data_IF_538750343390
#
_entry.id   IF_538750343390
#
_cell.length_a   1.000
_cell.length_b   1.000
_cell.length_c   1.000
_cell.angle_alpha   90.00
_cell.angle_beta   90.00
_cell.angle_gamma   90.00
#
_symmetry.space_group_name_H-M   'P 1'
#
loop_
_entity.id
_entity.type
_entity.pdbx_description
1 polymer ?
#
# COMPACT_ATOMS: atom_id res chain seq x y z
N UNK A 1 11.08 -27.03 -1.46
CA UNK A 1 9.97 -26.30 -2.07
C UNK A 1 9.68 -24.82 -1.58
N UNK A 2 8.98 -24.93 -0.32
CA UNK A 2 8.35 -23.50 0.32
C UNK A 2 9.43 -22.99 0.65
N UNK A 3 10.56 -23.56 1.23
CA UNK A 3 11.89 -22.86 1.87
C UNK A 3 12.82 -22.15 0.30
N UNK A 4 12.39 -22.64 -0.51
CA UNK A 4 13.21 -22.28 -1.74
C UNK A 4 11.98 -20.77 -2.07
N UNK A 5 10.82 -21.19 -2.05
CA UNK A 5 9.88 -20.21 -2.09
C UNK A 5 9.72 -18.49 -1.16
N UNK A 6 10.41 -19.15 0.15
CA UNK A 6 10.62 -18.05 0.93
C UNK A 6 12.14 -17.44 0.51
N UNK A 7 13.16 -18.26 0.10
CA UNK A 7 14.39 -17.67 -0.37
C UNK A 7 14.18 -16.64 -0.97
N UNK A 8 13.58 -17.24 -2.40
CA UNK A 8 12.92 -16.27 -3.33
C UNK A 8 12.38 -15.10 -3.17
N UNK A 9 11.39 -15.40 -2.58
CA UNK A 9 10.16 -14.11 -2.38
C UNK A 9 11.06 -13.31 -1.22
N UNK A 10 12.13 -13.31 -0.20
CA UNK A 10 12.61 -12.65 0.30
C UNK A 10 13.74 -11.67 -0.64
N UNK A 11 14.67 -12.48 -1.38
CA UNK A 11 15.31 -11.88 -2.97
C UNK A 11 14.15 -10.86 -3.54
N UNK A 12 13.55 -11.29 -3.39
CA UNK A 12 12.25 -10.02 -4.33
C UNK A 12 11.94 -9.03 -3.45
N UNK A 13 11.77 -8.98 -2.36
CA UNK A 13 11.25 -7.71 -1.78
C UNK A 13 12.71 -7.19 -1.53
N UNK A 14 13.71 -7.98 -0.67
CA UNK A 14 15.26 -7.23 -1.13
C UNK A 14 15.47 -6.14 -1.91
N UNK A 15 14.90 -6.92 -3.47
CA UNK A 15 15.68 -6.56 -4.95
C UNK A 15 14.58 -5.40 -5.15
N UNK A 16 13.63 -5.29 -4.73
CA UNK A 16 12.64 -4.60 -5.11
C UNK A 16 12.41 -2.95 -3.79
N UNK A 17 12.35 -3.23 -2.69
CA UNK A 17 12.07 -2.38 -1.66
C UNK A 17 13.40 -2.29 -1.17
N UNK A 18 14.43 -1.28 -1.42
CA UNK A 18 15.50 -0.90 -0.42
C UNK A 18 15.38 -0.13 0.83
N UNK A 19 14.31 0.68 1.20
CA UNK A 19 13.84 1.24 2.63
C UNK A 19 12.30 0.77 2.76
N UNK A 20 12.21 0.87 4.06
CA UNK A 20 11.01 0.80 4.62
C UNK A 20 10.94 2.34 5.41
N UNK A 21 9.48 2.77 5.16
CA UNK A 21 9.01 4.10 5.10
C UNK A 21 8.63 3.98 6.88
N UNK A 22 7.92 2.88 7.11
CA UNK A 22 7.24 2.95 8.41
C UNK A 22 6.85 0.98 8.48
N UNK A 23 6.47 1.13 10.01
CA UNK A 23 5.89 -0.44 10.72
C UNK A 23 4.49 -0.96 9.55
N UNK A 24 3.35 0.66 8.71
CA UNK A 24 2.49 0.09 8.05
C UNK A 24 2.92 -0.43 6.51
N UNK A 25 4.35 0.03 6.42
CA UNK A 25 5.12 -0.43 4.66
C UNK A 25 5.72 -1.98 5.36
N UNK A 26 6.24 -2.10 6.48
CA UNK A 26 6.67 -3.30 7.20
C UNK A 26 5.38 -4.56 6.80
N UNK A 27 4.06 -4.10 7.12
CA UNK A 27 3.15 -5.14 7.35
C UNK A 27 2.54 -5.21 5.98
N UNK A 28 2.59 -4.27 4.74
CA UNK A 28 2.12 -4.90 3.41
C UNK A 28 2.95 -4.82 2.81
N UNK A 29 4.56 -4.81 3.01
CA UNK A 29 5.61 -5.62 2.66
C UNK A 29 5.90 -7.27 2.91
N UNK A 30 5.54 -7.80 3.92
CA UNK A 30 4.99 -8.83 4.80
C UNK A 30 3.91 -9.58 3.74
N UNK A 31 2.88 -8.44 3.63
CA UNK A 31 1.63 -9.71 2.78
C UNK A 31 1.86 -9.93 1.38
N UNK A 32 3.04 -8.81 0.94
CA UNK A 32 3.68 -8.53 -0.39
C UNK A 32 4.26 -10.01 -0.81
N UNK A 33 4.85 -10.76 0.44
CA UNK A 33 5.47 -12.20 0.06
C UNK A 33 5.18 -13.12 -0.11
N UNK A 34 3.10 -13.33 0.24
CA UNK A 34 2.41 -13.85 -0.11
C UNK A 34 2.28 -14.33 -1.69
N UNK A 35 2.71 -13.29 -2.97
CA UNK A 35 2.88 -13.58 -4.15
C UNK A 35 3.83 -14.55 -4.55
N UNK A 36 4.63 -15.07 -3.68
CA UNK A 36 5.45 -16.18 -3.91
C UNK A 36 5.18 -17.15 -2.74
N UNK A 37 4.25 -17.05 -1.81
CA UNK A 37 4.53 -18.08 -0.89
C UNK A 37 3.09 -18.88 -1.16
N UNK A 38 2.07 -18.28 -1.39
CA UNK A 38 0.86 -18.06 -1.88
C UNK A 38 0.63 -19.51 -2.97
N UNK A 39 1.51 -19.19 -4.50
CA UNK A 39 1.53 -20.19 -5.49
C UNK A 39 2.14 -21.44 -4.72
N UNK A 40 3.28 -21.24 -4.23
CA UNK A 40 4.12 -22.20 -3.73
C UNK A 40 3.37 -23.19 -2.80
N UNK A 41 2.42 -22.69 -1.76
CA UNK A 41 2.09 -23.43 -0.86
C UNK A 41 0.63 -24.04 -1.31
N UNK A 42 0.07 -23.27 -1.77
CA UNK A 42 -1.23 -23.90 -3.03
C UNK A 42 -0.58 -24.89 -3.77
N UNK A 43 0.36 -25.38 -4.59
CA UNK A 43 0.53 -26.01 -5.34
C UNK A 43 1.12 -27.38 -4.45
N UNK A 44 2.15 -26.91 -3.16
CA UNK A 44 2.44 -27.96 -2.92
C UNK A 44 1.18 -28.99 -2.16
N UNK A 45 0.56 -28.20 -1.72
CA UNK A 45 -0.66 -28.51 -0.98
C UNK A 45 -1.69 -29.97 -1.76
N UNK A 46 -2.01 -28.96 -2.68
CA UNK A 46 -2.34 -29.98 -4.25
C UNK A 46 -1.95 -31.06 -4.72
N UNK A 47 -0.56 -30.70 -4.57
CA UNK A 47 0.88 -32.00 -4.76
C UNK A 47 0.49 -33.37 -3.90
N UNK A 48 0.76 -32.99 -2.75
CA UNK A 48 0.74 -33.74 -1.46
C UNK A 48 -0.64 -34.55 -1.09
N UNK A 49 -1.89 -33.90 -1.16
CA UNK A 49 -2.79 -34.01 -0.64
C UNK A 49 -3.54 -35.34 -2.04
N UNK A 50 -3.00 -34.99 -3.26
CA UNK A 50 -3.60 -35.56 -4.24
C UNK A 50 -3.20 -36.80 -4.28
N UNK A 51 -2.02 -37.31 -4.22
CA UNK A 51 -1.25 -38.23 -3.70
C UNK A 51 -2.16 -39.40 -2.92
N UNK A 52 -2.45 -39.07 -1.90
CA UNK A 52 -3.55 -39.30 -0.54
C UNK A 52 -4.97 -39.91 -0.94
N UNK A 53 -5.37 -38.86 -2.40
CA UNK A 53 -6.88 -39.03 -2.53
C UNK A 53 -7.59 -39.95 -2.82
N UNK A 54 -6.38 -41.18 -2.96
CA UNK A 54 -7.47 -42.45 -3.07
C UNK A 54 -7.88 -43.16 -1.75
N UNK A 55 -6.80 -43.08 -0.90
CA UNK A 55 -7.14 -43.45 0.98
C UNK A 55 -7.84 -42.82 1.43
N UNK A 56 -7.49 -41.72 0.96
CA UNK A 56 -9.02 -40.54 1.61
C UNK A 56 -10.26 -40.93 1.09
N UNK A 57 -10.74 -41.38 0.51
CA UNK A 57 -12.19 -41.65 -0.33
C UNK A 57 -12.43 -43.27 0.21
N UNK A 58 -11.31 -44.06 0.69
CA UNK A 58 -11.58 -45.66 1.35
C UNK A 58 -11.62 -45.18 3.02
N UNK A 59 -11.31 -44.39 3.89
CA UNK A 59 -11.56 -43.57 5.05
C UNK A 59 -12.16 -42.83 4.99
N UNK A 60 -13.85 -43.31 5.67
CA UNK A 60 -15.24 -42.83 5.74
C UNK A 60 -15.02 -41.95 6.47
N UNK A 61 -14.25 -41.05 7.48
CA UNK A 61 -14.32 -40.64 8.67
C UNK A 61 -13.45 -39.51 8.06
N UNK A 62 -14.84 -37.93 7.72
CA UNK A 62 -14.01 -37.17 8.41
C UNK A 62 -13.06 -36.74 9.08
N UNK A 63 -13.09 -36.99 10.27
CA UNK A 63 -11.83 -36.62 11.28
C UNK A 63 -10.52 -37.40 10.88
N UNK A 64 -10.47 -38.22 10.10
CA UNK A 64 -9.22 -38.91 9.64
C UNK A 64 -8.77 -38.24 8.58
N UNK A 65 -9.81 -37.80 7.66
CA UNK A 65 -9.35 -36.98 6.27
C UNK A 65 -8.72 -35.64 7.03
N UNK A 66 -9.23 -34.91 8.31
CA UNK A 66 -8.69 -33.68 8.70
C UNK A 66 -7.62 -33.75 9.38
N UNK A 67 -7.58 -34.97 10.36
CA UNK A 67 -6.11 -35.49 11.29
C UNK A 67 -4.77 -35.03 9.63
N UNK A 68 -5.47 -35.78 9.07
CA UNK A 68 -4.16 -36.31 7.52
C UNK A 68 -4.24 -34.82 7.11
N UNK A 69 -4.72 -33.93 7.01
CA UNK A 69 -4.86 -32.42 5.94
C UNK A 69 -3.52 -31.80 7.30
N UNK A 70 -4.06 -31.56 8.22
CA UNK A 70 -3.63 -31.07 9.37
C UNK A 70 -2.22 -31.33 9.64
N UNK A 71 -1.71 -32.87 9.62
CA UNK A 71 -0.40 -33.57 9.88
C UNK A 71 -0.02 -33.01 8.29
N UNK A 72 -0.17 -32.75 7.67
CA UNK A 72 0.79 -32.82 5.97
C UNK A 72 0.69 -31.44 5.77
N UNK A 73 -0.11 -30.10 5.97
CA UNK A 73 -0.03 -28.92 5.85
C UNK A 73 0.10 -28.25 6.72
N UNK A 74 0.07 -28.74 7.87
CA UNK A 74 0.44 -28.04 9.16
C UNK A 74 2.07 -27.35 9.40
N UNK A 75 3.28 -28.14 9.21
CA UNK A 75 4.63 -27.92 9.01
C UNK A 75 4.68 -26.80 8.06
N UNK A 76 4.12 -27.62 6.93
CA UNK A 76 4.57 -25.93 5.15
C UNK A 76 3.90 -25.13 5.61
N UNK A 77 2.36 -24.97 6.33
CA UNK A 77 1.56 -23.61 6.65
C UNK A 77 2.29 -22.91 7.61
N UNK A 78 2.44 -23.55 9.08
CA UNK A 78 3.14 -22.90 9.77
C UNK A 78 4.53 -21.83 9.34
N UNK A 79 5.29 -23.02 8.36
CA UNK A 79 6.86 -22.00 8.30
C UNK A 79 6.17 -20.77 7.58
N UNK A 80 5.51 -20.78 6.36
CA UNK A 80 4.83 -20.06 5.81
C UNK A 80 5.00 -18.65 6.59
N UNK A 81 3.58 -18.93 7.66
CA UNK A 81 3.14 -17.58 8.43
C UNK A 81 3.90 -17.49 9.56
N UNK A 82 5.28 -18.10 9.85
CA UNK A 82 6.12 -17.80 10.61
C UNK A 82 7.10 -16.62 9.75
N UNK A 83 7.61 -17.02 8.80
CA UNK A 83 8.43 -16.01 7.79
C UNK A 83 7.75 -14.84 7.58
N UNK A 84 6.55 -14.94 7.09
CA UNK A 84 5.75 -13.37 7.01
C UNK A 84 5.74 -12.79 8.29
N UNK A 85 5.13 -12.98 9.50
CA UNK A 85 5.69 -12.70 10.95
C UNK A 85 7.27 -12.52 11.10
N UNK A 86 7.85 -12.94 10.59
CA UNK A 86 9.43 -12.30 10.77
C UNK A 86 9.60 -11.20 10.17
N UNK A 87 9.00 -11.52 8.39
CA UNK A 87 9.45 -10.29 7.77
C UNK A 87 8.88 -8.70 8.24
N UNK A 88 7.20 -8.79 8.89
CA UNK A 88 6.52 -7.81 9.27
C UNK A 88 7.29 -7.59 10.89
N UNK A 89 7.94 -8.27 11.58
CA UNK A 89 8.42 -8.07 12.87
C UNK A 89 9.83 -7.55 12.57
N UNK A 90 10.38 -7.44 11.30
CA UNK A 90 12.34 -7.31 11.02
C UNK A 90 12.11 -5.91 10.64
N UNK A 91 10.71 -5.81 10.10
CA UNK A 91 10.35 -3.98 9.43
C UNK A 91 9.37 -2.93 10.12
N UNK A 92 9.42 -3.92 11.47
CA UNK A 92 8.46 -2.73 12.64
C UNK A 92 7.06 -2.73 12.47
N UNK A 93 6.69 -4.00 11.50
CA UNK A 93 5.19 -3.98 11.54
C UNK A 93 4.12 -4.19 12.39
N UNK A 94 5.40 -4.97 13.33
CA UNK A 94 4.28 -5.06 14.74
C UNK A 94 4.23 -4.58 15.96
N UNK A 95 4.94 -3.13 16.16
CA UNK A 95 4.44 -1.87 16.69
C UNK A 95 3.42 -0.73 16.36
N UNK A 96 2.54 -1.12 15.16
CA UNK A 96 2.22 -0.26 14.39
C UNK A 96 0.15 -0.59 14.60
N UNK A 97 -0.74 0.27 14.98
CA UNK A 97 -2.24 0.17 15.89
C UNK A 97 -2.43 -1.08 14.77
N UNK A 98 -2.28 -1.27 13.52
CA UNK A 98 -2.63 -1.88 12.50
C UNK A 98 -2.32 -3.71 12.50
N UNK A 99 -0.91 -3.91 13.73
CA UNK A 99 -0.44 -4.84 13.64
C UNK A 99 -1.90 -6.32 13.81
N UNK A 100 -3.07 -6.09 14.54
CA UNK A 100 -3.79 -7.15 14.18
C UNK A 100 -4.32 -7.78 13.05
N UNK A 101 -4.58 -6.61 11.93
CA UNK A 101 -5.10 -6.93 10.80
C UNK A 101 -3.93 -7.44 10.23
N UNK A 102 -2.70 -7.03 10.02
CA UNK A 102 -1.57 -7.97 9.25
C UNK A 102 -1.31 -9.38 9.39
N UNK A 103 -1.61 -9.80 10.66
CA UNK A 103 -1.65 -10.84 11.41
C UNK A 103 -2.62 -11.89 11.06
N UNK A 104 -3.98 -11.26 10.87
CA UNK A 104 -5.42 -11.65 10.74
C UNK A 104 -5.25 -12.07 9.24
N UNK A 105 -4.97 -10.77 8.09
CA UNK A 105 -4.86 -10.72 6.72
C UNK A 105 -3.56 -12.76 6.74
N UNK A 106 -2.31 -12.71 7.19
CA UNK A 106 -1.41 -13.88 7.01
C UNK A 106 -2.12 -14.87 7.47
N UNK A 107 -2.27 -14.93 8.65
CA UNK A 107 -3.76 -16.00 8.82
C UNK A 107 -4.51 -16.85 7.42
N UNK A 108 -5.40 -15.91 7.74
CA UNK A 108 -6.11 -15.83 6.36
C UNK A 108 -5.62 -16.18 5.27
N UNK A 109 -4.50 -15.80 4.51
CA UNK A 109 -4.07 -15.90 3.42
C UNK A 109 -3.25 -17.02 3.47
N UNK A 110 -2.51 -17.70 4.28
CA UNK A 110 -2.14 -18.84 4.54
C UNK A 110 -2.76 -20.18 4.65
N UNK A 111 -4.04 -19.96 5.43
CA UNK A 111 -4.98 -21.10 5.17
C UNK A 111 -5.66 -21.36 3.68
N UNK A 112 -6.07 -19.92 3.45
CA UNK A 112 -6.60 -19.86 1.77
C UNK A 112 -5.79 -20.93 0.78
N UNK A 113 -4.56 -20.55 0.74
CA UNK A 113 -3.63 -21.22 -0.20
C UNK A 113 -3.38 -22.50 0.39
N UNK A 114 -3.10 -23.00 1.56
CA UNK A 114 -3.05 -24.67 2.13
C UNK A 114 -4.61 -25.34 1.32
N UNK A 115 -5.71 -24.52 2.05
CA UNK A 115 -6.62 -25.35 2.28
C UNK A 115 -7.31 -25.40 -0.13
N UNK A 116 -7.24 -24.21 -0.21
CA UNK A 116 -7.91 -24.04 -1.73
C UNK A 116 -6.45 -25.49 -2.46
N UNK A 117 -5.97 -25.28 -2.65
CA UNK A 117 -4.83 -26.40 -3.14
C UNK A 117 -5.19 -27.46 -2.77
N UNK A 118 -5.02 -27.79 -1.07
CA UNK A 118 -5.69 -29.08 -0.96
C UNK A 118 -7.25 -29.83 -1.36
N UNK A 119 -8.63 -28.90 -1.40
CA UNK A 119 -9.68 -28.78 -2.55
C UNK A 119 -8.86 -29.64 -3.46
N UNK A 120 -7.89 -28.70 -4.42
CA UNK A 120 -8.10 -29.46 -6.20
C UNK A 120 -7.34 -30.42 -6.13
N UNK A 121 -6.44 -31.16 -4.62
CA UNK A 121 -5.76 -32.12 -5.24
C UNK A 121 -6.89 -33.48 -4.54
N UNK A 122 -7.41 -32.87 -3.85
CA UNK A 122 -9.25 -34.08 -3.79
C UNK A 122 -9.92 -34.64 -5.25
N UNK A 123 -9.97 -33.30 -6.04
CA UNK A 123 -10.88 -33.33 -6.67
C UNK A 123 -10.17 -33.23 -8.71
N UNK A 124 -9.17 -33.14 -8.76
CA UNK A 124 -8.80 -32.91 -9.92
C UNK A 124 -7.75 -34.05 -9.57
N UNK A 125 -6.98 -34.42 -11.48
CA UNK A 125 -5.86 -35.04 -11.48
C UNK A 125 -4.17 -34.06 -10.89
N UNK A 126 -3.13 -34.88 -10.04
CA UNK A 126 -1.85 -34.22 -9.72
C UNK A 126 -1.78 -33.26 -10.81
N UNK A 127 -1.63 -33.80 -12.61
CA UNK A 127 -1.52 -33.45 -13.47
C UNK A 127 -2.24 -31.64 -14.04
N UNK A 128 -3.35 -32.07 -13.06
CA UNK A 128 -3.99 -30.25 -13.52
C UNK A 128 -4.22 -29.45 -11.79
N UNK A 129 -4.06 -30.31 -11.00
CA UNK A 129 -4.30 -29.63 -9.56
C UNK A 129 -2.98 -28.44 -9.58
N UNK A 130 -1.81 -29.15 -9.92
CA UNK A 130 -0.73 -28.56 -9.66
C UNK A 130 -0.79 -27.14 -10.47
N UNK A 131 -0.94 -27.11 -11.79
CA UNK A 131 -0.46 -26.22 -12.30
C UNK A 131 -1.74 -25.11 -12.14
N UNK A 132 -3.27 -25.78 -11.73
CA UNK A 132 -4.12 -24.76 -11.39
C UNK A 132 -4.09 -24.05 -9.54
N UNK A 133 -3.25 -24.57 -8.58
CA UNK A 133 -3.14 -24.19 -8.03
C UNK A 133 -1.95 -23.33 -7.57
N UNK A 134 -0.80 -23.20 -8.54
CA UNK A 134 0.12 -22.28 -8.77
C UNK A 134 -0.44 -21.14 -9.63
N UNK A 135 -1.17 -21.42 -10.68
CA UNK A 135 -1.30 -20.44 -11.19
C UNK A 135 -2.91 -19.21 -11.10
N UNK A 136 -3.68 -20.22 -10.36
CA UNK A 136 -4.49 -19.29 -9.51
C UNK A 136 -4.55 -18.31 -8.68
N UNK A 137 -3.71 -18.80 -7.28
CA UNK A 137 -2.96 -17.64 -6.41
C UNK A 137 -2.77 -16.57 -6.86
N UNK A 138 -1.47 -16.66 -8.14
CA UNK A 138 -0.65 -15.79 -8.78
C UNK A 138 -1.46 -14.97 -9.81
N UNK A 139 -2.32 -15.51 -10.50
CA UNK A 139 -3.63 -14.51 -11.17
C UNK A 139 -4.06 -13.69 -9.89
N UNK A 140 -5.10 -14.14 -9.01
CA UNK A 140 -5.47 -13.16 -7.92
C UNK A 140 -4.65 -12.37 -7.19
N UNK A 141 -3.39 -12.48 -7.11
CA UNK A 141 -2.36 -11.93 -6.67
C UNK A 141 -1.35 -10.51 -7.53
N UNK A 142 -1.32 -11.10 -8.46
CA UNK A 142 -0.97 -9.93 -9.43
C UNK A 142 -2.03 -9.68 -10.38
N UNK A 143 -2.98 -10.13 -11.18
CA UNK A 143 -3.94 -9.43 -11.97
C UNK A 143 -4.55 -8.18 -11.19
N UNK A 144 -5.13 -8.03 -10.05
CA UNK A 144 -5.93 -6.79 -9.46
C UNK A 144 -4.99 -5.67 -9.57
N UNK A 145 -3.65 -5.55 -10.02
CA UNK A 145 -2.79 -4.26 -9.80
C UNK A 145 -2.86 -3.51 -11.20
N UNK A 146 -3.28 -4.45 -12.16
CA UNK A 146 -3.22 -4.18 -13.93
C UNK A 146 -4.44 -3.33 -14.18
N UNK A 147 -5.45 -3.79 -13.10
CA UNK A 147 -6.71 -3.40 -12.96
C UNK A 147 -6.90 -1.97 -12.85
N UNK A 148 -7.98 -1.04 -13.92
CA UNK A 148 -8.12 0.18 -13.22
C UNK A 148 -9.09 0.47 -11.79
N UNK A 149 -10.40 -0.64 -11.68
CA UNK A 149 -11.15 -0.67 -11.07
C UNK A 149 -10.43 -0.89 -9.51
N UNK A 150 -10.42 0.41 -8.48
CA UNK A 150 -10.12 -0.18 -7.49
C UNK A 150 -10.54 -1.42 -6.93
N UNK A 151 -11.54 -1.74 -6.74
CA UNK A 151 -12.52 -2.30 -5.86
C UNK A 151 -11.84 -3.98 -5.82
N UNK A 152 -11.18 -4.70 -6.97
CA UNK A 152 -10.75 -5.38 -7.10
C UNK A 152 -9.10 -5.60 -6.74
N UNK A 153 -8.37 -4.53 -5.91
CA UNK A 153 -7.56 -4.65 -5.02
C UNK A 153 -7.62 -4.63 -3.44
N UNK A 154 -9.01 -4.33 -3.34
CA UNK A 154 -9.34 -4.29 -2.08
C UNK A 154 -9.68 -5.72 -1.11
N UNK A 155 -9.94 -6.50 -2.40
CA UNK A 155 -10.50 -7.76 -1.93
C UNK A 155 -9.17 -9.12 -1.38
N UNK A 156 -8.24 -8.86 -2.03
CA UNK A 156 -7.16 -9.59 -1.91
C UNK A 156 -6.01 -9.16 -0.64
N UNK A 157 -5.64 -8.42 -0.48
CA UNK A 157 -5.16 -7.16 0.58
C UNK A 157 -4.20 -6.46 0.02
N UNK A 158 -3.52 -6.18 -1.48
CA UNK A 158 -2.29 -5.89 -2.08
C UNK A 158 -0.95 -6.79 -1.85
N UNK A 159 -0.61 -7.39 -3.05
CA UNK A 159 0.83 -7.49 -2.71
C UNK A 159 1.51 -7.29 -4.12
N UNK A 160 2.67 -6.74 -3.30
CA UNK A 160 3.63 -5.66 -4.30
C UNK A 160 3.50 -4.58 -4.54
N UNK A 161 3.66 -3.75 -3.70
CA UNK A 161 4.12 -2.31 -3.78
C UNK A 161 4.56 -1.37 -2.76
N UNK A 162 4.81 -1.63 -1.51
CA UNK A 162 5.31 -0.96 -0.79
C UNK A 162 3.77 0.35 -0.26
N UNK A 163 2.64 0.05 0.26
CA UNK A 163 1.48 0.98 0.10
C UNK A 163 1.95 2.21 0.52
N UNK A 164 2.57 2.35 1.45
CA UNK A 164 2.72 3.04 2.76
C UNK A 164 4.02 4.24 2.36
N UNK A 165 3.47 5.18 2.57
CA UNK A 165 4.41 6.48 3.04
C UNK A 165 4.85 6.31 4.02
N UNK A 166 5.45 7.38 4.98
CA UNK A 166 5.73 7.85 6.11
C UNK A 166 4.46 7.90 6.75
N UNK A 167 3.12 8.85 5.96
CA UNK A 167 2.09 9.26 6.29
C UNK A 167 1.13 8.40 5.89
N UNK A 168 1.00 7.23 5.72
CA UNK A 168 -0.09 6.81 5.00
C UNK A 168 0.01 5.12 6.17
N UNK A 169 -1.23 4.82 6.03
CA UNK A 169 -1.57 3.26 6.35
C UNK A 169 -2.57 2.59 5.55
N UNK A 170 -2.41 1.21 5.82
CA UNK A 170 -3.55 0.08 5.25
C UNK A 170 -5.10 0.65 5.17
N UNK A 171 -5.64 0.95 4.22
CA UNK A 171 -7.14 1.60 4.22
C UNK A 171 -8.02 0.44 5.24
N UNK A 172 -8.61 0.59 5.82
CA UNK A 172 -10.09 0.13 6.13
C UNK A 172 -10.95 -0.36 5.67
N UNK A 173 -10.89 0.16 4.43
CA UNK A 173 -11.86 -0.66 3.09
C UNK A 173 -10.80 -2.24 2.86
N UNK A 174 -9.60 -2.04 2.20
CA UNK A 174 -9.23 -2.86 2.20
C UNK A 174 -8.98 -4.24 3.18
N UNK A 175 -8.74 -3.83 4.34
CA UNK A 175 -8.73 -4.98 5.45
C UNK A 175 -10.07 -5.12 5.49
N UNK A 176 -11.12 -4.36 5.26
CA UNK A 176 -12.80 -5.36 5.36
C UNK A 176 -13.00 -6.26 4.56
N UNK A 177 -12.78 -5.65 2.90
CA UNK A 177 -12.84 -6.24 2.12
C UNK A 177 -12.31 -7.31 1.75
N UNK A 178 -11.01 -7.23 2.39
CA UNK A 178 -9.77 -9.05 2.21
C UNK A 178 -10.74 -10.06 2.99
N UNK A 179 -10.58 -9.58 4.97
CA UNK A 179 -11.35 -10.40 5.54
C UNK A 179 -12.65 -10.96 4.68
N UNK A 180 -13.36 -10.43 4.33
CA UNK A 180 -14.53 -10.86 4.32
C UNK A 180 -14.67 -11.71 2.91
N UNK A 181 -13.71 -11.86 1.50
CA UNK A 181 -13.72 -12.27 0.52
C UNK A 181 -12.37 -13.38 1.03
N UNK A 182 -11.51 -13.01 1.40
CA UNK A 182 -10.34 -14.11 2.27
C UNK A 182 -11.17 -15.25 3.42
N UNK A 183 -11.84 -14.59 4.04
CA UNK A 183 -12.65 -15.75 5.46
C UNK A 183 -13.77 -16.56 4.24
N UNK A 184 -14.44 -16.22 3.26
CA UNK A 184 -15.59 -16.68 3.13
C UNK A 184 -15.12 -17.88 1.89
N UNK A 185 -13.56 -17.23 0.62
CA UNK A 185 -13.39 -18.39 0.45
C UNK A 185 -12.44 -19.54 1.14
N UNK A 186 -12.02 -19.35 2.09
CA UNK A 186 -11.37 -20.44 3.32
C UNK A 186 -12.61 -21.27 3.32
N UNK A 187 -13.96 -20.63 3.78
CA UNK A 187 -14.77 -21.47 4.03
C UNK A 187 -14.88 -22.29 2.71
N UNK A 188 -15.52 -22.07 2.20
CA UNK A 188 -15.69 -22.50 0.73
C UNK A 188 -14.73 -23.83 0.59
N UNK A 189 -13.51 -23.51 0.90
CA UNK A 189 -12.12 -24.46 0.67
C UNK A 189 -12.21 -25.81 1.33
N UNK A 190 -12.94 -24.98 2.84
CA UNK A 190 -13.18 -25.99 4.22
C UNK A 190 -14.39 -27.49 3.32
N UNK A 191 -15.64 -27.04 3.01
CA UNK A 191 -16.73 -27.11 2.63
C UNK A 191 -15.96 -28.07 1.88
N UNK A 192 -15.51 -28.08 0.55
CA UNK A 192 -14.94 -28.69 -0.63
C UNK A 192 -14.18 -30.16 -0.12
N UNK A 193 -13.50 -29.76 0.85
CA UNK A 193 -12.41 -30.79 1.51
C UNK A 193 -13.69 -31.73 2.27
N UNK A 194 -14.19 -31.26 3.31
CA UNK A 194 -15.43 -32.19 4.15
C UNK A 194 -16.16 -33.34 2.95
N UNK A 195 -16.97 -32.20 1.69
CA UNK A 195 -17.84 -33.52 1.10
C UNK A 195 -17.31 -33.68 0.09
N UNK A 196 -16.13 -33.66 0.29
CA UNK A 196 -14.96 -34.79 -0.73
C UNK A 196 -15.36 -36.15 -0.48
N UNK A 197 -15.21 -36.54 0.65
CA UNK A 197 -15.42 -37.94 1.49
C UNK A 197 -16.97 -38.65 1.50
N UNK A 198 -18.07 -37.43 1.66
CA UNK A 198 -19.27 -37.64 1.73
C UNK A 198 -20.19 -38.43 0.26
N UNK A 199 -20.94 -38.84 0.47
CA UNK A 199 -21.92 -39.92 -0.18
C UNK A 199 -22.28 -38.70 -1.29
N UNK A 200 -22.79 -39.43 -2.52
CA UNK A 200 -23.19 -38.28 -4.12
C UNK A 200 -24.44 -37.63 -3.56
N UNK A 201 -25.41 -37.47 -3.08
CA UNK A 201 -26.13 -36.30 -2.68
C UNK A 201 -26.13 -35.06 -2.11
N UNK A 202 -25.00 -35.36 -0.71
CA UNK A 202 -24.21 -34.49 0.15
C UNK A 202 -23.37 -33.89 -0.70
N UNK A 203 -22.48 -34.51 -1.49
CA UNK A 203 -21.34 -33.96 -1.93
C UNK A 203 -21.65 -32.98 -3.18
N UNK A 204 -22.74 -33.47 -4.19
CA UNK A 204 -23.29 -32.50 -5.35
C UNK A 204 -23.48 -31.29 -4.34
N UNK A 205 -24.85 -31.20 -3.68
CA UNK A 205 -24.75 -30.33 -2.71
C UNK A 205 -23.96 -29.38 -2.19
N UNK A 206 -22.67 -29.64 -1.19
CA UNK A 206 -21.88 -29.54 -0.93
C UNK A 206 -20.80 -28.80 -1.92
N UNK A 207 -20.58 -29.10 -2.98
CA UNK A 207 -19.92 -28.27 -4.29
C UNK A 207 -20.64 -27.21 -4.70
N UNK A 208 -22.38 -27.36 -5.11
CA UNK A 208 -22.70 -26.04 -4.90
C UNK A 208 -22.98 -25.45 -3.98
N UNK A 209 -22.82 -25.51 -2.81
CA UNK A 209 -22.66 -24.63 -1.59
C UNK A 209 -21.40 -24.00 -1.59
N UNK A 210 -20.82 -24.54 -2.06
CA UNK A 210 -19.13 -23.73 -1.99
C UNK A 210 -18.97 -22.87 -3.13
N UNK A 211 -19.46 -23.56 -4.30
CA UNK A 211 -19.21 -22.40 -5.39
C UNK A 211 -20.41 -21.17 -5.40
N UNK A 212 -21.63 -21.15 -4.64
CA UNK A 212 -22.52 -20.30 -4.07
C UNK A 212 -21.71 -19.18 -3.17
N UNK A 213 -21.01 -19.70 -2.25
CA UNK A 213 -20.35 -19.19 -0.73
C UNK A 213 -18.93 -18.27 -1.82
N UNK A 214 -18.15 -19.01 -2.53
CA UNK A 214 -16.93 -18.20 -3.88
C UNK A 214 -17.84 -16.92 -4.56
N UNK A 215 -18.83 -17.46 -4.96
CA UNK A 215 -19.84 -16.14 -5.67
C UNK A 215 -19.85 -15.23 -5.28
N UNK A 216 -20.73 -15.33 -3.82
CA UNK A 216 -20.86 -14.90 -2.66
C UNK A 216 -19.85 -13.62 -2.21
N UNK A 217 -18.43 -14.40 -1.62
CA UNK A 217 -16.98 -13.74 -1.27
C UNK A 217 -16.71 -12.79 -2.85
N UNK A 218 -16.81 -12.81 -3.45
CA UNK A 218 -15.92 -12.48 -4.76
C UNK A 218 -17.14 -10.95 -4.95
N UNK A 219 -18.52 -11.26 -4.56
CA UNK A 219 -19.61 -9.88 -4.96
C UNK A 219 -19.50 -9.11 -3.40
N UNK A 220 -19.33 -9.42 -2.23
CA UNK A 220 -19.45 -8.77 -1.28
C UNK A 220 -17.98 -8.04 -1.28
N UNK A 221 -16.94 -8.80 -1.35
CA UNK A 221 -15.31 -8.51 -1.44
C UNK A 221 -15.37 -7.20 -2.42
N UNK A 222 -15.70 -7.23 -3.58
CA UNK A 222 -16.10 -6.28 -4.96
C UNK A 222 -16.90 -4.59 -4.51
N UNK A 223 -17.77 -5.29 -3.43
CA UNK A 223 -19.21 -4.54 -3.32
C UNK A 223 -18.18 -3.39 -1.72
N UNK A 224 -17.85 -4.25 -1.25
CA UNK A 224 -16.73 -3.71 -0.05
C UNK A 224 -16.09 -2.82 -0.83
N UNK A 225 -15.51 -3.23 -1.73
CA UNK A 225 -14.37 -2.66 -2.24
C UNK A 225 -14.14 -1.14 -3.19
N UNK A 226 -15.95 -1.17 -3.47
CA UNK A 226 -15.93 -0.19 -4.66
C UNK A 226 -15.68 1.15 -3.42
N UNK A 227 -16.04 1.69 -2.67
CA UNK A 227 -15.43 2.54 -1.65
C UNK A 227 -13.90 2.92 -1.91
N UNK A 228 -13.11 1.96 -1.61
CA UNK A 228 -11.82 1.71 -1.69
C UNK A 228 -10.88 2.89 -2.61
N UNK A 229 -9.59 3.01 -2.37
CA UNK A 229 -8.56 4.44 -3.54
C UNK A 229 -7.50 3.25 -3.98
N UNK A 230 -7.18 3.61 -5.26
CA UNK A 230 -6.32 3.06 -6.30
C UNK A 230 -4.82 2.08 -5.19
N UNK A 231 -4.84 3.04 -4.54
CA UNK A 231 -3.66 2.85 -3.27
C UNK A 231 -3.27 1.76 -2.11
N UNK A 232 -4.81 1.65 -1.83
CA UNK A 232 -4.99 1.03 -0.71
C UNK A 232 -4.66 1.35 0.84
N UNK A 233 -4.29 2.98 0.41
CA UNK A 233 -4.11 3.45 1.86
C UNK A 233 -4.79 4.45 2.38
N UNK A 234 -4.82 4.79 3.26
CA UNK A 234 -5.62 6.03 4.15
C UNK A 234 -4.54 6.61 5.03
N UNK A 235 -4.71 7.97 5.16
CA UNK A 235 -3.77 9.02 5.76
C UNK A 235 -3.77 8.55 7.56
N UNK A 236 -2.59 8.24 7.96
CA UNK A 236 -2.61 8.02 9.11
C UNK A 236 -3.53 8.92 10.42
N UNK A 237 -3.43 8.77 11.47
CA UNK A 237 -4.22 9.79 12.11
C UNK A 237 -3.14 10.74 12.53
N UNK A 238 -3.11 11.82 12.71
CA UNK A 238 -2.79 13.11 12.80
C UNK A 238 -2.18 12.67 14.42
N UNK A 239 -2.45 12.71 15.58
CA UNK A 239 -2.46 12.14 16.69
C UNK A 239 -1.38 11.01 17.00
N UNK A 240 -0.93 10.30 16.03
CA UNK A 240 0.26 9.62 15.65
C UNK A 240 2.09 10.32 15.73
N UNK A 241 1.68 11.54 15.02
CA UNK A 241 2.59 12.56 15.25
C UNK A 241 3.47 13.12 16.23
N UNK A 242 4.51 13.39 16.20
CA UNK A 242 5.38 13.75 17.48
C UNK A 242 5.17 15.43 17.04
N UNK A 243 4.21 15.76 17.65
CA UNK A 243 4.89 17.58 17.30
C UNK A 243 4.81 18.72 18.42
N UNK A 244 5.69 19.41 17.91
CA UNK A 244 6.11 21.05 18.59
C UNK A 244 5.73 22.20 17.71
N UNK A 245 5.96 23.22 18.83
CA UNK A 245 5.55 24.47 17.75
C UNK A 245 5.39 24.47 16.44
N UNK A 246 6.85 24.40 15.92
CA UNK A 246 7.05 24.68 14.71
C UNK A 246 7.27 23.35 14.06
N UNK A 247 6.59 21.77 14.18
CA UNK A 247 7.27 20.94 13.13
C UNK A 247 6.08 19.94 14.21
N UNK A 248 5.94 19.07 12.85
CA UNK A 248 5.01 17.53 13.31
C UNK A 248 5.46 16.95 12.41
N UNK A 249 6.23 15.47 12.80
CA UNK A 249 6.87 14.77 12.54
C UNK A 249 6.82 12.91 12.70
N UNK A 250 6.98 12.12 11.80
CA UNK A 250 6.77 10.91 12.54
C UNK A 250 7.36 10.19 13.40
N UNK A 251 7.50 9.37 14.48
CA UNK A 251 8.63 8.58 15.47
C UNK A 251 9.49 7.96 14.55
N UNK A 252 9.20 7.85 13.35
CA UNK A 252 10.62 7.49 12.38
C UNK A 252 11.27 8.23 11.54
N UNK A 253 10.98 9.59 11.49
CA UNK A 253 11.28 10.77 10.45
C UNK A 253 12.71 11.22 10.90
N UNK A 254 13.27 10.79 9.94
CA UNK A 254 14.89 11.03 10.22
C UNK A 254 15.30 12.96 10.70
N UNK A 255 15.87 12.97 11.71
CA UNK A 255 16.25 13.93 12.68
C UNK A 255 16.88 15.04 11.42
N UNK A 256 17.89 14.74 11.21
CA UNK A 256 18.56 14.93 10.24
C UNK A 256 18.07 15.90 8.93
N UNK A 257 17.15 15.35 8.37
CA UNK A 257 16.00 15.90 7.25
C UNK A 257 15.21 16.93 8.14
N UNK A 258 14.53 16.90 9.49
CA UNK A 258 14.13 17.91 9.84
C UNK A 258 15.06 19.08 10.26
N UNK A 259 15.98 18.88 10.65
CA UNK A 259 17.06 20.15 11.33
C UNK A 259 17.24 20.71 9.81
N UNK A 260 17.66 20.63 8.50
CA UNK A 260 17.88 21.03 7.91
C UNK A 260 16.43 21.71 7.27
N UNK A 261 15.20 21.20 6.90
CA UNK A 261 14.22 22.19 6.95
C UNK A 261 13.59 23.29 8.27
N UNK A 262 14.28 22.98 9.22
CA UNK A 262 13.71 23.81 10.07
C UNK A 262 14.60 25.34 9.78
N UNK A 263 16.18 25.02 9.47
CA UNK A 263 16.95 25.89 9.26
C UNK A 263 16.58 26.58 7.78
N UNK A 264 16.24 26.06 6.94
CA UNK A 264 15.72 26.81 5.60
C UNK A 264 14.47 27.91 5.87
N UNK A 265 13.59 26.81 6.88
CA UNK A 265 12.25 27.68 7.04
C UNK A 265 13.00 28.80 8.01
N UNK A 266 13.75 28.69 9.11
CA UNK A 266 13.96 30.11 9.44
C UNK A 266 14.52 31.19 8.55
N UNK A 267 15.40 30.46 7.66
CA UNK A 267 16.35 31.55 6.59
C UNK A 267 15.33 32.20 5.72
N UNK A 268 14.14 31.47 4.85
CA UNK A 268 13.08 32.06 4.82
C UNK A 268 12.48 33.14 5.10
N UNK A 269 12.73 32.74 6.42
CA UNK A 269 11.61 33.77 7.65
C UNK A 269 10.09 33.35 7.50
N UNK A 270 9.83 31.82 7.73
CA UNK A 270 8.56 31.45 7.78
C UNK A 270 8.17 31.39 9.19
N UNK A 271 6.79 32.36 9.02
CA UNK A 271 6.34 32.73 10.93
C UNK A 271 5.84 31.38 11.15
N UNK A 272 6.22 31.42 12.81
CA UNK A 272 6.27 30.33 14.32
C UNK A 272 4.48 29.68 13.92
N UNK A 273 3.84 30.34 13.54
CA UNK A 273 2.11 30.12 13.13
C UNK A 273 2.00 28.99 12.06
N UNK A 274 2.99 28.91 11.40
CA UNK A 274 3.52 27.85 9.93
C UNK A 274 3.96 26.55 10.57
N UNK A 275 3.56 25.51 10.63
CA UNK A 275 3.98 24.09 10.99
C UNK A 275 4.42 23.60 9.34
N UNK A 276 5.70 22.90 9.81
CA UNK A 276 6.11 21.77 9.03
C UNK A 276 5.69 20.71 9.32
N UNK A 277 4.96 19.90 8.35
CA UNK A 277 4.72 18.03 8.65
C UNK A 277 5.42 17.39 7.66
N UNK A 278 6.06 16.21 7.95
CA UNK A 278 6.07 15.29 7.18
C UNK A 278 4.56 14.33 6.70
N UNK A 279 5.15 14.65 5.35
CA UNK A 279 3.77 13.75 4.82
C UNK A 279 2.63 15.12 4.27
N UNK A 280 1.58 14.49 3.82
CA UNK A 280 0.48 15.60 2.93
C UNK A 280 -0.21 16.81 3.94
N UNK A 281 0.44 18.37 3.80
CA UNK A 281 -0.61 19.15 4.61
C UNK A 281 -1.52 19.13 4.76
N UNK A 282 -2.67 18.64 5.83
CA UNK A 282 -3.97 18.75 6.05
C UNK A 282 -4.59 20.31 6.09
N UNK A 283 -4.13 21.21 6.54
CA UNK A 283 -4.88 22.82 6.33
C UNK A 283 -3.24 23.83 5.94
N UNK A 284 -3.95 25.32 5.64
CA UNK A 284 -3.06 26.23 4.93
C UNK A 284 -1.89 26.41 5.47
N UNK A 285 -2.13 26.40 6.86
CA UNK A 285 -0.80 26.86 7.76
C UNK A 285 0.54 25.54 8.03
N UNK A 286 -0.16 24.80 7.30
CA UNK A 286 1.15 23.25 7.12
C UNK A 286 1.74 23.59 5.78
N UNK A 287 3.30 23.41 6.14
CA UNK A 287 3.94 22.81 4.78
C UNK A 287 4.75 21.81 5.00
N UNK A 288 4.85 20.71 3.66
CA UNK A 288 5.40 19.33 3.67
C UNK A 288 6.63 19.83 3.68
N UNK A 289 7.69 18.59 4.81
CA UNK A 289 8.75 18.46 4.80
C UNK A 289 9.44 18.03 3.82
N UNK A 290 10.53 18.50 3.21
CA UNK A 290 11.13 17.90 1.97
C UNK A 290 12.15 16.54 2.39
N UNK A 291 12.02 16.20 1.91
CA UNK A 291 12.74 14.28 2.29
C UNK A 291 13.77 14.70 1.36
N UNK A 292 14.42 15.68 0.70
CA UNK A 292 15.83 15.62 0.42
C UNK A 292 17.13 15.99 1.17
N UNK A 293 18.37 15.52 1.54
CA UNK A 293 19.25 16.03 2.39
C UNK A 293 20.03 17.72 2.05
N UNK A 294 20.00 18.01 0.46
CA UNK A 294 20.52 19.20 0.03
C UNK A 294 19.53 20.12 0.63
N UNK A 295 20.21 21.43 1.23
CA UNK A 295 19.18 22.62 1.98
C UNK A 295 18.95 23.10 0.63
N UNK A 296 19.69 23.41 -0.80
CA UNK A 296 19.00 23.90 -1.74
C UNK A 296 18.34 23.59 -2.12
N UNK A 297 17.47 21.88 -2.31
CA UNK A 297 16.32 21.39 -3.00
C UNK A 297 15.32 21.52 -1.59
N UNK A 298 15.26 21.32 -0.71
CA UNK A 298 14.75 22.13 0.48
C UNK A 298 14.09 23.53 0.30
N UNK A 299 14.83 24.23 0.02
CA UNK A 299 14.09 25.90 -0.18
C UNK A 299 13.72 25.88 -1.14
N UNK A 300 14.24 24.95 -2.74
CA UNK A 300 13.22 25.39 -3.62
C UNK A 300 12.01 25.07 -2.98
N UNK A 301 11.75 23.69 -2.61
CA UNK A 301 10.79 23.03 -1.93
C UNK A 301 9.73 23.99 -1.62
N UNK A 302 10.46 24.65 -0.67
CA UNK A 302 9.72 25.39 0.74
C UNK A 302 9.30 26.56 -0.04
N UNK A 303 9.76 27.00 -0.66
CA UNK A 303 9.41 28.31 -1.88
C UNK A 303 8.33 27.97 -2.55
N UNK A 304 8.42 26.80 -3.14
CA UNK A 304 7.26 26.46 -4.17
C UNK A 304 5.93 26.42 -3.35
N UNK A 305 5.89 25.37 -2.50
CA UNK A 305 4.97 25.29 -1.03
C UNK A 305 4.11 26.81 -1.05
N UNK A 306 4.96 27.74 -0.64
CA UNK A 306 4.48 29.46 -0.14
C UNK A 306 3.98 30.14 -1.14
N UNK A 307 4.52 29.70 -2.78
CA UNK A 307 4.18 30.35 -3.84
C UNK A 307 2.50 29.66 -4.00
N UNK A 308 2.27 28.30 -3.71
CA UNK A 308 1.00 28.01 -4.07
C UNK A 308 -0.21 28.49 -3.14
N UNK A 309 0.50 28.72 -2.10
CA UNK A 309 -0.25 29.06 -1.05
C UNK A 309 -0.11 31.05 -0.83
N UNK A 310 0.63 31.46 -1.75
CA UNK A 310 0.76 33.18 -2.30
C UNK A 310 -0.94 33.43 -2.54
N UNK A 311 -1.78 34.71 -1.75
CA UNK A 311 -2.88 35.47 -2.61
C UNK A 311 -2.58 36.49 -3.84
N UNK A 312 -1.28 36.57 -3.92
CA UNK A 312 -0.66 37.45 -4.97
C UNK A 312 -1.05 36.55 -6.48
N UNK A 313 -0.67 35.66 -6.25
CA UNK A 313 -0.23 34.19 -7.41
C UNK A 313 -2.07 33.31 -7.68
N UNK A 314 -2.73 33.91 -6.86
CA UNK A 314 -4.23 32.99 -6.56
C UNK A 314 -4.68 33.55 -7.48
N UNK A 315 -4.67 35.42 -7.37
CA UNK A 315 -5.67 36.07 -8.64
C UNK A 315 -5.40 36.36 -9.82
N UNK A 316 -3.95 35.49 -10.07
CA UNK A 316 -3.52 35.72 -11.19
C UNK A 316 -3.58 34.37 -12.36
N UNK A 317 -4.17 34.50 -13.65
CA UNK A 317 -4.88 33.16 -14.59
C UNK A 317 -3.49 33.42 -15.17
N UNK A 318 -3.16 31.67 -15.07
CA UNK A 318 -2.48 30.39 -15.78
C UNK A 318 -3.31 30.92 -17.59
N UNK A 319 -1.75 30.83 -18.25
CA UNK A 319 -2.68 30.43 -19.71
C UNK A 319 -2.82 28.70 -19.82
N UNK A 320 -2.95 27.95 -18.62
CA UNK A 320 -2.84 26.41 -18.99
C UNK A 320 -4.60 26.35 -18.43
N UNK A 321 -5.31 25.29 -19.12
CA UNK A 321 -6.57 24.71 -18.69
C UNK A 321 -6.34 23.39 -17.89
N UNK A 322 -7.27 23.06 -16.80
CA UNK A 322 -7.26 21.85 -15.94
C UNK A 322 -8.54 20.71 -17.14
N UNK A 323 -8.18 19.57 -16.86
CA UNK A 323 -9.29 18.70 -17.75
C UNK A 323 -10.77 18.97 -17.09
N UNK A 324 -11.01 19.66 -16.77
CA UNK A 324 -12.55 20.49 -16.91
C UNK A 324 -12.76 21.67 -17.63
N UNK A 325 -11.58 22.26 -18.47
CA UNK A 325 -11.70 23.37 -19.20
C UNK A 325 -11.67 24.81 -18.34
N UNK A 326 -11.02 24.81 -16.85
CA UNK A 326 -11.12 25.70 -15.92
C UNK A 326 -9.99 26.27 -16.18
N UNK A 327 -9.41 27.22 -15.92
CA UNK A 327 -8.27 28.04 -16.45
C UNK A 327 -7.04 27.90 -15.02
N UNK A 328 -6.50 27.31 -14.63
CA UNK A 328 -5.42 27.39 -13.68
C UNK A 328 -5.50 28.74 -13.04
N UNK A 329 -4.52 28.84 -11.35
CA UNK A 329 -3.90 30.15 -11.45
C UNK A 329 -2.47 30.18 -11.10
N UNK A 330 -1.49 30.79 -11.34
CA UNK A 330 -0.14 31.04 -11.40
C UNK A 330 0.24 30.07 -9.99
N UNK A 331 -0.42 30.23 -8.73
CA UNK A 331 -0.23 29.25 -7.69
C UNK A 331 -0.33 28.04 -8.25
N UNK A 332 -1.13 27.38 -8.88
CA UNK A 332 -1.14 26.42 -8.83
C UNK A 332 -0.08 25.70 -10.17
N UNK A 333 0.55 26.45 -10.59
CA UNK A 333 1.72 26.08 -11.77
C UNK A 333 2.90 26.48 -10.75
N UNK A 334 3.43 27.02 -9.71
CA UNK A 334 4.15 27.45 -8.98
C UNK A 334 5.42 25.75 -9.22
N UNK A 335 4.76 24.66 -8.98
CA UNK A 335 5.89 23.24 -9.60
C UNK A 335 6.73 23.55 -10.76
N UNK A 336 6.29 23.96 -11.71
CA UNK A 336 7.30 24.56 -12.79
C UNK A 336 8.48 24.94 -12.61
N UNK A 337 8.68 25.98 -11.60
CA UNK A 337 9.56 26.68 -11.35
C UNK A 337 10.65 25.90 -10.24
N UNK A 338 10.32 24.64 -10.11
CA UNK A 338 11.02 23.50 -9.22
C UNK A 338 12.55 23.50 -10.19
N UNK A 339 13.48 23.40 -9.26
CA UNK A 339 14.95 22.87 -9.84
C UNK A 339 15.54 24.06 -11.25
N UNK A 340 14.71 25.11 -11.03
CA UNK A 340 15.36 26.55 -11.88
C UNK A 340 16.33 26.87 -11.03
N UNK A 341 17.21 27.11 -11.44
CA UNK A 341 18.18 28.67 -10.85
C UNK A 341 18.27 29.75 -10.04
N UNK A 342 16.97 30.09 -11.19
CA UNK A 342 16.53 31.59 -10.34
C UNK A 342 15.39 31.66 -9.59
N UNK A 343 14.48 30.46 -9.14
CA UNK A 343 13.56 30.44 -8.36
C UNK A 343 13.45 31.23 -7.01
N UNK A 344 15.12 30.83 -6.40
CA UNK A 344 15.53 31.41 -5.21
C UNK A 344 16.06 32.78 -5.08
N UNK A 345 16.57 33.45 -6.15
CA UNK A 345 16.62 34.82 -5.95
C UNK A 345 15.55 35.65 -6.49
N UNK A 346 14.94 34.76 -7.09
CA UNK A 346 13.58 35.44 -7.70
C UNK A 346 12.68 35.93 -7.03
N UNK A 347 12.28 34.93 -5.92
CA UNK A 347 11.50 34.67 -4.61
C UNK A 347 11.51 34.59 -3.50
N UNK A 348 12.71 35.24 -3.40
CA UNK A 348 13.43 36.10 -1.75
C UNK A 348 13.96 37.07 -2.04
N UNK A 349 13.57 38.73 -1.20
CA UNK A 349 14.26 38.96 -1.03
C UNK A 349 15.87 39.71 -0.57
N UNK A 350 16.22 40.87 -0.65
CA UNK A 350 17.63 40.65 -0.46
C UNK A 350 18.28 40.44 1.05
N UNK A 351 17.41 40.03 1.93
CA UNK A 351 17.24 39.83 3.42
C UNK A 351 17.61 38.27 3.35
N UNK A 352 17.46 37.48 2.10
CA UNK A 352 17.08 36.19 2.05
C UNK A 352 16.11 35.55 2.53
N UNK A 353 15.30 36.12 2.61
CA UNK A 353 13.56 35.99 3.24
C UNK A 353 12.65 35.56 2.02
N UNK A 354 11.65 35.17 2.32
CA UNK A 354 10.65 34.89 1.19
C UNK A 354 9.76 36.05 0.85
N UNK A 355 9.27 36.48 -0.34
CA UNK A 355 8.85 37.98 -0.21
C UNK A 355 7.64 38.08 0.38
N UNK A 356 6.86 37.94 0.86
CA UNK A 356 5.58 37.67 1.54
C UNK A 356 6.13 38.16 3.07
N UNK A 357 7.65 37.67 3.26
CA UNK A 357 7.82 37.85 4.86
C UNK A 357 9.40 38.36 4.70
N UNK A 358 9.86 39.36 3.74
CA UNK A 358 10.73 40.03 3.41
C UNK A 358 10.44 41.79 4.04
N UNK A 359 11.31 42.46 4.63
CA UNK A 359 11.25 43.78 4.90
C UNK A 359 11.66 44.78 3.84
N UNK A 360 11.97 44.16 2.80
CA UNK A 360 12.51 44.67 1.53
C UNK A 360 11.09 44.95 0.39
N UNK A 361 10.49 45.95 0.94
CA UNK A 361 9.41 46.51 -0.32
C UNK A 361 10.01 46.41 -1.77
N UNK A 362 9.95 45.59 -2.79
CA UNK A 362 10.02 45.39 -3.87
C UNK A 362 8.49 44.98 -4.64
N UNK A 363 8.07 45.74 -4.98
CA UNK A 363 7.00 45.45 -5.89
C UNK A 363 6.91 44.62 -6.48
N UNK A 364 7.90 44.84 -7.76
CA UNK A 364 8.09 44.47 -9.27
C UNK A 364 8.60 42.66 -8.66
N UNK A 365 8.99 42.23 -7.17
CA UNK A 365 9.36 40.77 -7.39
C UNK A 365 8.60 39.63 -7.42
N UNK A 366 7.49 40.18 -7.33
CA UNK A 366 6.00 39.40 -7.96
C UNK A 366 5.75 39.31 -9.02
N UNK A 367 5.90 40.38 -10.32
CA UNK A 367 6.10 40.20 -11.68
C UNK A 367 7.51 39.72 -12.37
N UNK A 368 9.03 39.90 -11.22
CA UNK A 368 9.63 38.34 -11.73
C UNK A 368 9.13 36.97 -11.56
N UNK A 369 8.53 36.93 -10.66
CA UNK A 369 7.57 35.28 -10.09
C UNK A 369 7.11 35.20 -11.43
N UNK A 370 5.87 35.83 -11.48
CA UNK A 370 5.32 35.76 -12.49
C UNK A 370 5.60 35.49 -13.75
N UNK A 371 6.99 36.27 -14.52
CA UNK A 371 7.74 35.94 -15.29
C UNK A 371 8.56 34.66 -15.55
N UNK A 372 8.59 34.11 -14.47
CA UNK A 372 9.95 32.83 -14.52
C UNK A 372 8.61 31.66 -14.37
N UNK A 373 7.47 31.51 -13.75
CA UNK A 373 6.32 30.79 -13.93
C UNK A 373 6.05 30.47 -15.31
N UNK A 374 5.43 31.50 -15.88
CA UNK A 374 5.06 31.74 -17.50
C UNK A 374 6.21 31.46 -18.38
N UNK A 375 7.41 31.72 -18.18
CA UNK A 375 8.53 31.08 -18.99
C UNK A 375 8.84 29.51 -18.65
N UNK A 376 8.39 28.98 -17.69
CA UNK A 376 9.12 27.50 -17.11
C UNK A 376 7.68 26.86 -18.06
N UNK A 377 6.50 27.43 -17.82
CA UNK A 377 5.45 26.88 -18.21
C UNK A 377 5.13 26.79 -20.31
N UNK A 378 5.93 28.10 -20.24
CA UNK A 378 5.56 28.24 -21.72
C UNK A 378 4.33 28.59 -22.23
N UNK A 379 4.03 29.57 -21.42
CA UNK A 379 3.36 30.62 -21.58
C UNK A 379 4.09 31.94 -22.63
N UNK A 380 2.84 32.48 -23.07
CA UNK A 380 4.23 33.94 -23.79
C UNK A 380 3.85 34.53 -22.64
N UNK A 381 5.06 35.53 -22.74
CA UNK A 381 4.75 36.66 -21.62
C UNK A 381 4.46 37.93 -21.28
#
# INVERSE_FOLDING_TARGET
>A
MILIAVGLGYYILDANYSGVSNGYDGISLALGYFYTLGPALAGFAAWDISRFRTLLKQGSRARELWRTVFRRLGTPSLVTLLSVLLIMGYYGGLSVSQTWAGILLSVLLTCLWALFGAALGMYLSPIISLPVAVFIPWVLTAYPQAVPDPAWRQMFGQTIGGCCTVDAMIDTVTIRSSVVTLGLLVVASVILIQVSVARRPVRVGGISTSLIITCIAIALGYVLGTSGNFMNTALRSGAERDCDDRVCVWPESNRSMVDTNLRVAEKLGIPTGTVLVDGEPRNDNELWISGDPDPTTVEQQLIVQLLEKSPELRGMESCWVDETGRRMSLADEATVALGSSDLVPTATGADGRFLAYSNTEDPSAWDRVVELINQKSGCPA
#
